data_IF_298656042018
#
_entry.id   IF_298656042018
#
_cell.length_a   1.000
_cell.length_b   1.000
_cell.length_c   1.000
_cell.angle_alpha   90.00
_cell.angle_beta   90.00
_cell.angle_gamma   90.00
#
_symmetry.space_group_name_H-M   'P 1'
#
loop_
_entity.id
_entity.type
_entity.pdbx_description
1 polymer ?
#
# COMPACT_ATOMS: atom_id res chain seq x y z
N UNK A 1 -2.61 -8.49 17.56
CA UNK A 1 -2.15 -7.10 17.17
C UNK A 1 -2.34 -6.82 15.85
N UNK A 2 -2.68 -5.28 16.09
CA UNK A 2 -2.96 -4.80 14.25
C UNK A 2 -1.73 -4.21 13.83
N UNK A 3 -1.31 -4.33 12.59
CA UNK A 3 -0.42 -3.52 11.60
C UNK A 3 -0.80 -3.15 10.68
N UNK A 4 -0.34 -1.73 10.05
CA UNK A 4 -0.77 -1.32 9.24
C UNK A 4 0.93 -1.06 8.12
N UNK A 5 0.84 -1.32 6.97
CA UNK A 5 1.78 -1.56 5.93
C UNK A 5 1.35 -0.36 4.74
N UNK A 6 1.92 0.79 5.20
CA UNK A 6 2.02 1.96 4.41
C UNK A 6 3.38 2.17 3.69
N UNK A 7 2.79 1.70 1.82
CA UNK A 7 3.80 1.82 0.73
C UNK A 7 3.54 3.13 0.51
N UNK A 8 4.41 4.22 0.03
CA UNK A 8 4.31 5.75 -0.53
C UNK A 8 5.56 5.55 -1.71
N UNK A 9 4.40 5.26 -2.71
CA UNK A 9 5.71 5.95 -4.23
C UNK A 9 6.25 4.94 -4.29
N UNK A 10 6.28 3.59 -4.38
CA UNK A 10 7.03 2.33 -4.54
C UNK A 10 6.59 1.91 -6.06
N UNK A 11 7.42 1.84 -7.18
CA UNK A 11 6.96 1.49 -8.18
C UNK A 11 7.89 0.00 -8.59
N UNK A 12 7.79 -0.28 -9.67
CA UNK A 12 8.90 -1.74 -10.07
C UNK A 12 9.82 -1.45 -10.26
N UNK A 13 11.03 -0.57 -9.97
CA UNK A 13 12.28 -0.61 -10.54
C UNK A 13 13.24 -2.08 -9.96
N UNK A 14 12.38 -1.80 -7.97
CA UNK A 14 12.94 -2.55 -7.14
C UNK A 14 11.80 -3.42 -6.15
N UNK A 15 10.64 -4.01 -7.07
CA UNK A 15 9.38 -4.49 -6.05
C UNK A 15 9.69 -5.33 -5.41
N UNK A 16 10.81 -5.97 -5.16
CA UNK A 16 11.03 -7.07 -3.94
C UNK A 16 11.91 -6.82 -2.76
N UNK A 17 11.82 -5.53 -2.62
CA UNK A 17 12.35 -5.03 -1.32
C UNK A 17 10.90 -4.51 -0.61
N UNK A 18 9.92 -3.90 -0.73
CA UNK A 18 9.00 -3.52 -0.04
C UNK A 18 8.02 -3.61 -0.80
N UNK A 19 7.23 -3.68 -1.88
CA UNK A 19 6.31 -3.61 -2.50
C UNK A 19 5.84 -5.71 -2.31
N UNK A 20 6.48 -6.38 -2.55
CA UNK A 20 6.18 -8.09 -2.36
C UNK A 20 6.08 -8.14 -1.38
N UNK A 21 7.52 -7.86 -0.60
CA UNK A 21 7.01 -8.32 0.51
C UNK A 21 5.58 -8.10 1.87
N UNK A 22 5.30 -6.50 1.47
CA UNK A 22 3.95 -6.05 2.20
C UNK A 22 3.18 -6.88 1.55
N UNK A 23 2.78 -7.29 0.24
CA UNK A 23 1.86 -8.04 -0.22
C UNK A 23 1.85 -9.70 0.60
N UNK A 24 2.89 -10.04 0.37
CA UNK A 24 2.94 -11.40 0.87
C UNK A 24 2.72 -11.53 2.35
N UNK A 25 3.46 -10.71 3.29
CA UNK A 25 2.81 -10.39 4.60
C UNK A 25 1.73 -10.24 4.73
N UNK A 26 0.80 -9.08 4.06
CA UNK A 26 -0.76 -8.68 4.22
C UNK A 26 -1.44 -10.57 3.88
N UNK A 27 -1.36 -10.81 2.67
CA UNK A 27 -2.11 -11.68 2.62
C UNK A 27 -1.88 -13.29 3.74
N UNK A 28 -0.83 -13.37 4.30
CA UNK A 28 -0.58 -14.22 5.40
C UNK A 28 -1.14 -14.38 6.56
N UNK A 29 -1.82 -12.54 6.95
CA UNK A 29 -2.31 -12.18 8.28
C UNK A 29 -3.65 -11.47 7.93
N UNK A 30 -4.57 -11.66 8.44
CA UNK A 30 -5.99 -11.12 7.85
C UNK A 30 -5.97 -9.76 9.02
N UNK A 31 -4.94 -9.88 9.93
CA UNK A 31 -5.15 -8.45 10.86
C UNK A 31 -4.34 -7.34 10.93
N UNK A 32 -3.87 -7.74 9.25
CA UNK A 32 -2.78 -6.62 8.52
C UNK A 32 -4.28 -5.65 7.65
N UNK A 33 -3.98 -3.91 8.02
CA UNK A 33 -4.23 -3.54 6.42
C UNK A 33 -2.69 -3.36 5.64
N UNK A 34 -3.15 -3.41 4.31
CA UNK A 34 -1.85 -2.86 3.24
C UNK A 34 -2.75 -1.52 2.87
N UNK A 35 -2.06 -0.21 2.68
CA UNK A 35 -1.87 1.28 2.47
C UNK A 35 -1.37 1.36 1.22
N UNK A 36 -1.48 1.93 -0.41
CA UNK A 36 -0.57 2.25 -1.65
C UNK A 36 -1.16 3.67 -1.68
N UNK A 37 -0.34 4.30 -1.35
CA UNK A 37 -0.32 5.34 -1.80
C UNK A 37 0.94 5.54 -3.13
N UNK A 38 0.32 5.92 -4.10
CA UNK A 38 1.03 6.13 -5.39
C UNK A 38 0.47 6.94 -6.57
N UNK A 39 0.96 7.56 -7.57
CA UNK A 39 0.64 8.25 -8.38
C UNK A 39 0.79 7.81 -10.15
N UNK A 40 -0.11 7.09 -10.33
CA UNK A 40 -0.70 6.36 -11.59
C UNK A 40 -0.59 4.84 -11.40
N UNK A 41 0.00 4.19 -10.00
CA UNK A 41 0.32 2.91 -10.06
C UNK A 41 -0.07 2.60 -8.56
N UNK A 42 -1.47 2.83 -8.23
CA UNK A 42 -1.91 2.39 -6.92
C UNK A 42 -2.74 1.36 -7.05
N UNK A 43 -2.32 -0.08 -6.65
CA UNK A 43 -3.42 -1.06 -6.70
C UNK A 43 -2.52 -2.25 -5.98
N UNK A 44 -3.51 -3.09 -5.88
CA UNK A 44 -3.00 -4.38 -4.83
C UNK A 44 -3.13 -5.69 -5.29
N UNK A 45 -2.99 -7.01 -5.49
CA UNK A 45 -3.10 -8.20 -6.05
C UNK A 45 -4.89 -8.35 -4.96
N UNK A 46 -5.62 -9.18 -6.25
CA UNK A 46 -6.98 -9.47 -5.88
C UNK A 46 -6.88 -10.24 -4.29
N UNK A 47 -5.87 -11.38 -3.98
CA UNK A 47 -5.65 -11.82 -2.68
C UNK A 47 -6.49 -10.73 -1.39
N UNK A 48 -5.75 -9.77 -1.85
CA UNK A 48 -5.29 -8.67 -0.47
C UNK A 48 -6.09 -7.60 -0.91
N UNK A 49 -7.08 -7.71 -1.61
CA UNK A 49 -8.27 -6.47 -1.99
C UNK A 49 -8.71 -6.05 -0.83
N UNK A 50 -9.50 -6.86 -0.13
CA UNK A 50 -10.14 -6.79 1.46
C UNK A 50 -9.54 -6.12 2.15
N UNK A 51 -7.91 -6.04 2.32
CA UNK A 51 -7.23 -5.73 3.19
C UNK A 51 -6.64 -4.71 3.08
N UNK A 52 -6.63 -3.49 1.92
CA UNK A 52 -6.29 -3.00 1.03
C UNK A 52 -7.03 -2.01 0.46
N UNK A 53 -6.05 -0.78 0.99
CA UNK A 53 -6.78 1.07 0.69
C UNK A 53 -5.64 1.50 -0.23
N UNK A 54 -6.18 1.18 -1.92
CA UNK A 54 -5.08 2.28 -2.50
C UNK A 54 -5.48 3.34 -3.15
N UNK A 55 -4.65 4.49 -3.21
CA UNK A 55 -5.25 5.70 -2.66
C UNK A 55 -4.04 6.15 -4.38
N UNK A 56 -5.01 6.52 -5.80
CA UNK A 56 -4.57 6.94 -6.58
C UNK A 56 -4.34 8.54 -6.51
N UNK A 57 -2.95 9.13 -6.70
CA UNK A 57 -2.66 10.60 -6.81
C UNK A 57 -1.77 11.12 -5.84
N UNK A 58 -1.08 12.09 -5.70
CA UNK A 58 -0.18 12.89 -5.91
C UNK A 58 0.29 12.81 -4.06
N UNK A 59 0.77 12.52 -3.42
CA UNK A 59 1.21 12.06 -2.13
C UNK A 59 1.01 13.27 -1.23
N UNK A 60 1.39 14.26 -1.40
CA UNK A 60 1.84 15.18 -1.15
C UNK A 60 0.26 15.97 -0.67
N UNK A 61 -0.73 16.29 -1.89
CA UNK A 61 -2.07 16.41 -1.72
C UNK A 61 -2.89 15.01 -1.08
N UNK A 62 -2.57 14.09 -0.80
CA UNK A 62 -3.30 13.01 0.11
C UNK A 62 -3.06 13.31 1.60
N UNK A 63 -1.50 13.69 1.54
CA UNK A 63 -1.69 13.61 3.08
C UNK A 63 -1.38 15.31 4.07
N UNK A 64 -1.47 16.45 2.84
CA UNK A 64 -1.67 17.65 3.62
C UNK A 64 -2.94 17.86 4.22
N UNK A 65 -2.57 18.50 5.95
CA UNK A 65 -3.11 18.21 6.48
C UNK A 65 -4.02 20.25 6.36
N UNK A 66 -5.48 19.91 6.20
CA UNK A 66 -6.18 21.27 5.99
C UNK A 66 -5.94 22.15 7.72
N UNK A 67 -5.84 23.24 7.64
CA UNK A 67 -5.10 23.70 9.43
C UNK A 67 -6.29 24.82 9.47
#
# INVERSE_FOLDING_TARGET
MKVVFVELGVGYNTPGIIKYPFWQMTAQNPNVTYICLNYGQAYCPLEIENQSFCVDGDIWEILKKEN
#
